data_IF_221521873120
#
_entry.id   IF_221521873120
#
_cell.length_a   1.000
_cell.length_b   1.000
_cell.length_c   1.000
_cell.angle_alpha   90.00
_cell.angle_beta   90.00
_cell.angle_gamma   90.00
#
_symmetry.space_group_name_H-M   'P 1'
#
loop_
_entity.id
_entity.type
_entity.pdbx_description
1 polymer ?
#
# COMPACT_ATOMS: atom_id res chain seq x y z
N UNK A 1 20.63 -22.49 -13.34
CA UNK A 1 20.35 -21.57 -12.64
C UNK A 1 19.06 -21.13 -12.14
N UNK A 2 17.99 -21.52 -11.50
CA UNK A 2 16.80 -20.96 -11.52
C UNK A 2 16.56 -19.48 -12.32
N UNK A 3 16.20 -19.20 -13.23
CA UNK A 3 15.92 -17.84 -13.52
C UNK A 3 14.95 -17.28 -12.25
N UNK A 4 15.39 -15.95 -12.38
CA UNK A 4 14.61 -15.23 -11.39
C UNK A 4 13.70 -14.89 -12.42
N UNK A 5 12.16 -15.29 -11.65
CA UNK A 5 11.12 -15.03 -12.74
C UNK A 5 10.83 -13.47 -11.47
N UNK A 6 10.88 -12.77 -12.65
CA UNK A 6 10.69 -10.92 -11.56
C UNK A 6 9.31 -10.87 -11.89
N UNK A 7 8.87 -10.85 -10.65
CA UNK A 7 8.11 -10.80 -9.71
C UNK A 7 7.14 -9.90 -9.98
N UNK A 8 5.77 -9.79 -11.00
CA UNK A 8 4.75 -8.39 -11.06
C UNK A 8 4.75 -7.34 -9.85
N UNK A 9 5.58 -6.29 -10.26
CA UNK A 9 5.95 -5.43 -8.83
C UNK A 9 5.72 -3.90 -10.20
N UNK A 10 5.07 -2.81 -9.32
CA UNK A 10 5.82 -1.09 -9.81
C UNK A 10 6.07 -0.65 -8.88
N UNK A 11 7.41 -0.14 -9.71
CA UNK A 11 8.14 0.12 -8.48
C UNK A 11 8.37 1.91 -9.72
N UNK A 12 9.05 2.89 -8.70
CA UNK A 12 8.90 4.49 -8.72
C UNK A 12 10.79 4.66 -8.30
N UNK A 13 11.33 5.13 -9.20
CA UNK A 13 12.08 5.99 -8.99
C UNK A 13 12.82 6.83 -7.55
N UNK A 14 11.75 7.87 -7.51
CA UNK A 14 11.95 8.48 -6.41
C UNK A 14 10.31 8.41 -5.20
N UNK A 15 11.30 8.64 -3.98
CA UNK A 15 10.03 9.24 -3.00
C UNK A 15 9.78 10.10 -3.19
N UNK A 16 8.46 10.38 -2.46
CA UNK A 16 7.66 11.99 -2.71
C UNK A 16 7.43 12.37 -4.52
N UNK A 17 6.63 11.56 -5.26
CA UNK A 17 6.23 11.48 -6.43
C UNK A 17 4.88 12.72 -6.15
N UNK A 18 4.53 13.47 -7.38
CA UNK A 18 3.64 14.36 -7.19
C UNK A 18 1.70 14.11 -7.17
N UNK A 19 1.67 13.01 -7.51
CA UNK A 19 0.27 11.96 -7.60
C UNK A 19 0.52 10.78 -6.64
N UNK A 20 -0.85 10.72 -6.10
CA UNK A 20 -1.06 9.46 -4.98
C UNK A 20 -0.70 7.88 -5.72
N UNK A 21 -0.65 7.62 -6.75
CA UNK A 21 -0.43 6.25 -7.23
C UNK A 21 0.97 6.27 -7.46
N UNK A 22 1.99 7.24 -7.68
CA UNK A 22 3.35 6.99 -7.02
C UNK A 22 3.82 6.85 -5.79
N UNK A 23 3.24 7.52 -4.93
CA UNK A 23 3.43 6.67 -3.62
C UNK A 23 2.22 5.60 -3.28
N UNK A 24 1.48 4.96 -3.54
CA UNK A 24 0.85 3.45 -3.33
C UNK A 24 2.65 2.62 -4.06
N UNK A 25 3.12 3.00 -5.37
CA UNK A 25 3.72 2.42 -6.68
C UNK A 25 4.81 2.13 -5.22
N UNK A 26 5.53 3.19 -4.55
CA UNK A 26 6.81 3.45 -3.73
C UNK A 26 6.67 2.38 -2.66
N UNK A 27 5.39 2.37 -2.00
CA UNK A 27 5.09 1.52 -0.67
C UNK A 27 4.81 0.22 -1.23
N UNK A 28 4.65 -0.35 -2.16
CA UNK A 28 4.47 -1.80 -2.79
C UNK A 28 5.10 -2.04 -2.81
N UNK A 29 6.71 -1.49 -3.88
CA UNK A 29 7.82 -1.92 -4.65
C UNK A 29 8.89 -2.23 -3.34
N UNK A 30 9.40 -3.40 -4.00
CA UNK A 30 9.30 -4.75 -4.89
C UNK A 30 8.73 -6.20 -5.01
N UNK A 31 7.76 -5.98 -3.55
CA UNK A 31 7.11 -6.95 -3.68
C UNK A 31 5.17 -7.09 -4.39
N UNK A 32 5.56 -6.02 -4.68
CA UNK A 32 3.74 -5.60 -5.49
C UNK A 32 2.46 -6.50 -4.91
N UNK A 33 1.93 -7.51 -5.45
CA UNK A 33 0.97 -8.34 -5.33
C UNK A 33 1.34 -8.70 -3.66
N UNK A 34 2.39 -9.27 -3.74
CA UNK A 34 2.51 -9.79 -2.34
C UNK A 34 2.20 -9.10 -0.93
N UNK A 35 3.03 -7.72 -1.16
CA UNK A 35 2.49 -6.93 -0.17
C UNK A 35 1.33 -6.56 -0.07
N UNK A 36 0.75 -5.74 -0.88
CA UNK A 36 -0.72 -5.74 -1.05
C UNK A 36 -2.03 -6.96 -0.53
N UNK A 37 -1.63 -8.22 -0.97
CA UNK A 37 -2.15 -9.20 -0.18
C UNK A 37 -2.02 -8.95 1.13
N UNK A 38 -0.88 -9.03 2.05
CA UNK A 38 -0.13 -8.84 2.96
C UNK A 38 -1.39 -7.42 4.24
N UNK A 39 -0.97 -6.54 3.57
CA UNK A 39 -2.04 -4.89 4.07
C UNK A 39 -3.33 -5.39 3.86
N UNK A 40 -3.62 -5.98 2.58
CA UNK A 40 -5.45 -6.09 2.69
C UNK A 40 -5.70 -7.22 4.05
N UNK A 41 -4.93 -8.68 3.80
CA UNK A 41 -5.06 -9.40 4.83
C UNK A 41 -5.18 -8.74 6.34
N UNK A 42 -3.93 -7.97 6.35
CA UNK A 42 -3.62 -7.52 8.12
C UNK A 42 -4.96 -6.73 8.47
N UNK A 43 -5.17 -5.78 7.44
CA UNK A 43 -6.59 -4.54 7.70
C UNK A 43 -8.07 -5.65 8.11
N UNK A 44 -8.18 -6.86 7.07
CA UNK A 44 -9.08 -7.83 7.13
C UNK A 44 -9.45 -8.39 8.80
N UNK A 45 -7.91 -8.51 9.23
CA UNK A 45 -8.09 -9.38 10.18
C UNK A 45 -8.39 -8.68 11.53
N UNK A 46 -8.02 -7.35 11.45
CA UNK A 46 -8.44 -5.94 12.77
C UNK A 46 -9.95 -5.98 13.35
N UNK A 47 -9.74 -6.26 14.52
CA UNK A 47 -10.75 -6.42 15.28
C UNK A 47 -11.60 -4.78 15.61
N UNK A 48 -12.78 -4.52 14.40
CA UNK A 48 -12.72 -3.18 14.51
C UNK A 48 -14.21 -2.78 15.69
N UNK A 49 -14.36 -3.68 16.90
CA UNK A 49 -15.40 -3.75 17.84
C UNK A 49 -14.36 -3.29 18.94
N UNK A 50 -13.05 -3.01 19.03
CA UNK A 50 -12.17 -2.48 19.92
C UNK A 50 -11.71 -1.16 19.20
N UNK A 51 -11.29 -0.03 20.26
CA UNK A 51 -10.70 1.22 20.10
C UNK A 51 -9.05 1.05 19.79
N UNK A 52 -8.58 1.35 18.39
CA UNK A 52 -7.27 1.07 18.08
C UNK A 52 -7.34 2.34 17.54
N UNK A 53 -5.31 3.03 17.86
CA UNK A 53 -5.49 4.69 17.11
C UNK A 53 -3.91 4.35 16.68
N UNK A 54 -3.26 3.35 16.89
CA UNK A 54 -2.00 3.23 15.86
C UNK A 54 -1.86 2.19 15.63
N UNK A 55 -2.77 1.12 15.06
CA UNK A 55 -1.92 0.06 14.56
C UNK A 55 -1.55 0.60 13.46
N UNK A 56 -0.33 0.19 13.38
CA UNK A 56 0.86 0.20 11.82
C UNK A 56 1.10 -0.58 11.28
N UNK A 57 0.84 -0.47 9.97
CA UNK A 57 0.91 -1.70 9.02
C UNK A 57 2.10 -1.30 8.03
N UNK A 58 3.31 -1.63 7.97
CA UNK A 58 4.49 -1.63 7.39
C UNK A 58 4.86 -1.58 6.29
N UNK A 59 4.74 -0.55 5.04
CA UNK A 59 5.54 -1.19 4.02
C UNK A 59 6.69 -1.95 3.56
N UNK A 60 7.49 -2.00 2.15
CA UNK A 60 8.70 -2.24 2.19
C UNK A 60 9.53 -0.95 2.77
N UNK A 61 9.21 -0.03 2.50
CA UNK A 61 10.71 0.57 2.98
C UNK A 61 10.37 0.98 4.47
N UNK A 62 11.51 0.97 5.53
CA UNK A 62 11.39 1.52 6.89
C UNK A 62 10.85 2.78 6.95
N UNK A 63 10.66 3.63 5.88
CA UNK A 63 9.83 5.00 5.83
C UNK A 63 8.57 5.34 5.74
N UNK A 64 7.64 3.74 4.96
CA UNK A 64 6.66 4.07 4.69
C UNK A 64 5.61 3.11 5.43
N UNK A 65 4.60 4.25 6.02
CA UNK A 65 3.42 2.86 6.24
C UNK A 65 2.11 3.28 6.83
N UNK A 66 1.19 2.48 7.10
CA UNK A 66 -0.30 2.97 7.16
C UNK A 66 -0.74 2.62 8.64
N UNK A 67 -0.78 3.67 8.92
CA UNK A 67 -2.23 3.80 9.91
C UNK A 67 -3.29 3.49 9.99
N UNK A 68 -3.96 2.38 10.67
CA UNK A 68 -5.10 2.24 10.40
C UNK A 68 -5.76 2.51 11.93
N UNK A 69 -6.89 3.13 12.08
CA UNK A 69 -7.54 4.12 13.35
C UNK A 69 -8.85 3.92 13.42
N UNK A 70 -9.61 3.65 13.95
CA UNK A 70 -11.56 3.36 14.29
C UNK A 70 -11.53 4.40 15.15
N UNK A 71 -11.13 5.19 16.29
CA UNK A 71 -11.80 5.79 16.86
C UNK A 71 -10.39 6.91 17.57
N UNK A 72 -11.05 8.30 17.80
CA UNK A 72 -11.83 8.94 16.51
C UNK A 72 -10.51 8.94 15.79
N UNK A 73 -11.38 8.86 14.19
CA UNK A 73 -12.23 8.86 13.60
C UNK A 73 -13.50 7.96 13.69
N UNK A 74 -14.90 7.76 13.77
CA UNK A 74 -16.13 6.77 13.44
C UNK A 74 -16.50 7.14 11.92
N UNK A 75 -16.16 7.01 10.62
CA UNK A 75 -16.30 5.63 10.26
C UNK A 75 -14.25 5.62 10.18
N UNK A 76 -14.01 4.43 10.56
CA UNK A 76 -12.71 3.89 10.25
C UNK A 76 -11.29 4.09 9.26
N UNK A 77 -10.42 4.95 9.20
CA UNK A 77 -9.61 5.59 8.47
C UNK A 77 -8.44 4.74 8.24
N UNK A 78 -7.93 4.46 7.31
CA UNK A 78 -6.52 4.32 6.90
C UNK A 78 -5.50 5.93 6.80
N UNK A 79 -4.41 6.26 7.30
CA UNK A 79 -3.52 6.79 7.18
C UNK A 79 -2.07 6.56 6.34
N UNK A 80 -2.01 6.99 5.55
CA UNK A 80 -0.84 6.91 5.01
C UNK A 80 0.28 7.61 5.04
N UNK A 81 1.45 7.15 5.06
CA UNK A 81 2.38 8.01 5.97
C UNK A 81 3.69 7.66 4.40
N UNK A 82 3.55 8.80 3.72
CA UNK A 82 4.70 8.87 2.92
C UNK A 82 5.76 9.45 3.08
N UNK A 83 7.46 9.70 3.88
CA UNK A 83 7.92 10.37 3.66
C UNK A 83 7.86 11.99 3.88
N UNK A 84 6.75 12.43 5.00
CA UNK A 84 6.13 13.21 5.72
C UNK A 84 5.10 13.22 5.70
N UNK A 85 4.35 13.35 4.33
CA UNK A 85 2.91 14.10 4.31
C UNK A 85 1.87 12.62 4.61
N UNK A 86 0.77 12.95 5.37
CA UNK A 86 0.22 12.20 5.70
C UNK A 86 -0.93 12.29 4.82
N UNK A 87 -1.82 11.13 3.89
CA UNK A 87 -2.96 11.23 3.46
C UNK A 87 -4.43 10.39 3.95
N UNK A 88 -4.87 10.79 4.62
CA UNK A 88 -6.04 10.50 5.36
C UNK A 88 -7.39 9.90 4.33
N UNK A 89 -7.43 8.53 4.66
CA UNK A 89 -9.14 8.29 4.02
C UNK A 89 -9.55 7.21 4.57
N UNK A 90 -11.00 6.72 4.00
CA UNK A 90 -11.65 5.73 4.67
C UNK A 90 -10.97 4.78 4.32
N UNK A 91 -11.04 3.38 5.70
CA UNK A 91 -10.87 2.10 5.28
C UNK A 91 -10.96 1.31 4.06
N UNK A 92 -12.58 1.58 4.14
CA UNK A 92 -13.22 0.96 2.29
C UNK A 92 -12.75 1.28 1.50
N UNK A 93 -12.41 2.39 1.20
CA UNK A 93 -11.78 3.44 0.06
C UNK A 93 -10.33 2.91 0.17
N UNK A 94 -9.55 2.77 1.10
CA UNK A 94 -8.07 2.15 0.82
C UNK A 94 -8.37 0.72 0.46
N UNK A 95 -9.09 0.15 1.48
CA UNK A 95 -9.20 -1.48 0.85
C UNK A 95 -9.83 -1.45 -1.04
N UNK A 96 -10.59 -0.48 -1.46
CA UNK A 96 -11.19 -0.58 -2.55
C UNK A 96 -9.71 -0.23 -3.97
N UNK A 97 -9.08 0.84 -3.37
CA UNK A 97 -7.45 1.12 -3.98
C UNK A 97 -6.43 -0.05 -3.91
N UNK A 98 -6.32 -0.81 -3.04
CA UNK A 98 -5.44 -2.15 -2.85
C UNK A 98 -5.99 -3.14 -3.78
N UNK A 99 -7.38 -2.83 -3.81
CA UNK A 99 -8.13 -4.19 -4.85
C UNK A 99 -7.88 -3.59 -6.29
N UNK A 100 -7.86 -2.34 -6.82
CA UNK A 100 -7.61 -2.17 -7.38
C UNK A 100 -6.49 -2.50 -8.21
N UNK A 101 -5.46 -2.22 -7.43
CA UNK A 101 -3.95 -2.54 -7.39
C UNK A 101 -3.88 -3.61 -7.69
N UNK A 102 -3.97 -4.44 -6.90
CA UNK A 102 -3.92 -6.14 -7.06
C UNK A 102 -4.40 -6.41 -8.78
N UNK A 103 -5.76 -6.40 -9.10
CA UNK A 103 -5.99 -6.46 -10.20
C UNK A 103 -5.28 -6.00 -11.48
N UNK A 104 -4.40 -4.75 -11.21
CA UNK A 104 -3.45 -4.05 -12.27
C UNK A 104 -2.28 -4.88 -12.17
N UNK A 105 -1.67 -5.35 -10.77
CA UNK A 105 -0.21 -6.13 -10.92
C UNK A 105 -0.33 -7.27 -11.58
N UNK A 106 -1.81 -8.36 -11.11
CA UNK A 106 -2.16 -9.64 -11.68
C UNK A 106 -2.18 -9.24 -13.08
N UNK A 107 -2.59 -8.46 -14.20
CA UNK A 107 -2.31 -8.17 -15.50
C UNK A 107 -1.07 -7.64 -16.07
N UNK A 108 0.22 -7.74 -15.26
CA UNK A 108 1.33 -7.32 -15.53
C UNK A 108 2.16 -8.47 -15.78
N UNK A 109 2.69 -8.53 -16.91
CA UNK A 109 3.33 -10.12 -17.00
C UNK A 109 4.54 -9.95 -16.46
N UNK A 110 5.38 -8.61 -16.71
CA UNK A 110 6.93 -8.63 -16.21
C UNK A 110 6.91 -7.01 -15.26
N UNK A 111 7.84 -6.59 -14.43
CA UNK A 111 8.06 -5.63 -13.53
C UNK A 111 7.72 -4.70 -14.39
N UNK A 112 7.11 -3.30 -14.14
CA UNK A 112 6.99 -2.26 -14.35
C UNK A 112 7.58 -1.22 -13.67
N UNK A 113 8.12 -0.28 -14.35
CA UNK A 113 8.65 0.95 -13.86
C UNK A 113 7.56 2.65 -14.41
N UNK A 114 7.07 3.18 -12.94
CA UNK A 114 6.10 3.95 -13.46
C UNK A 114 7.19 5.03 -14.10
N UNK A 115 8.56 5.12 -14.27
CA UNK A 115 9.56 6.67 -14.94
C UNK A 115 9.20 6.94 -16.44
N UNK A 116 8.04 7.62 -16.57
CA UNK A 116 8.58 8.47 -17.61
C UNK A 116 10.04 8.47 -18.11
N UNK A 117 10.70 7.24 -18.58
CA UNK A 117 11.75 7.38 -19.51
C UNK A 117 11.41 6.86 -20.68
#
# INVERSE_FOLDING_TARGET
MPGFTRRPCIGVSNINGNAFNHEIASFLEPNGLELTEHIRGEINSLDYTFDFKNDTIWGYHDSESVEIRNHPPDPPVAIFNTGGTEITLPVTEFLAILEEWRVFLESVPEPHWLDRR
#
